data_IF_910242773309
#
_entry.id   IF_910242773309
#
_cell.length_a   1.000
_cell.length_b   1.000
_cell.length_c   1.000
_cell.angle_alpha   90.00
_cell.angle_beta   90.00
_cell.angle_gamma   90.00
#
_symmetry.space_group_name_H-M   'P 1'
#
loop_
_entity.id
_entity.type
_entity.pdbx_description
1 polymer ?
#
# COMPACT_ATOMS: atom_id res chain seq x y z
N UNK A 1 27.42 20.17 -0.55
CA UNK A 1 26.50 20.11 -1.27
C UNK A 1 25.28 21.05 -0.57
N UNK A 2 24.40 21.83 -1.69
CA UNK A 2 23.70 23.20 -1.48
C UNK A 2 22.62 22.40 -0.34
N UNK A 3 22.64 23.39 0.37
CA UNK A 3 21.71 23.05 1.73
C UNK A 3 19.90 22.51 0.84
N UNK A 4 19.33 21.38 1.46
CA UNK A 4 17.76 21.50 0.75
C UNK A 4 17.04 21.89 1.39
N UNK A 5 16.25 22.54 1.41
CA UNK A 5 15.40 22.91 2.19
C UNK A 5 14.05 22.85 2.11
N UNK A 6 13.71 22.66 0.37
CA UNK A 6 12.28 21.88 0.43
C UNK A 6 12.14 21.14 -0.41
N UNK A 7 11.41 20.29 -0.32
CA UNK A 7 11.40 18.89 -0.93
C UNK A 7 9.69 18.91 -1.53
N UNK A 8 9.39 18.59 -2.70
CA UNK A 8 8.15 18.27 -2.96
C UNK A 8 7.59 16.62 -3.62
N UNK A 9 6.77 15.86 -2.72
CA UNK A 9 6.88 14.38 -3.46
C UNK A 9 5.45 14.19 -4.14
N UNK A 10 5.14 13.41 -5.23
CA UNK A 10 4.27 13.76 -6.05
C UNK A 10 3.37 11.81 -5.90
N UNK A 11 2.61 11.45 -5.14
CA UNK A 11 1.57 10.35 -5.18
C UNK A 11 -0.03 10.54 -5.26
N UNK A 12 -0.65 10.94 -6.38
CA UNK A 12 -1.97 10.78 -6.56
C UNK A 12 -3.10 9.75 -5.98
N UNK A 13 -2.04 8.71 -6.26
CA UNK A 13 -3.37 7.16 -5.70
C UNK A 13 -2.02 5.93 -6.29
N UNK A 14 -2.00 5.20 -5.71
CA UNK A 14 -3.36 4.33 -4.80
C UNK A 14 -2.70 4.21 -3.10
N UNK A 15 -3.94 4.21 -2.21
CA UNK A 15 -3.49 4.06 -1.18
C UNK A 15 -2.02 3.16 -0.23
N UNK A 16 -2.37 2.33 -1.28
CA UNK A 16 -0.87 1.13 -0.74
C UNK A 16 0.31 2.01 -1.09
N UNK A 17 0.17 2.70 -2.73
CA UNK A 17 1.12 3.54 -3.03
C UNK A 17 1.92 4.49 -2.32
N UNK A 18 1.18 5.28 -1.92
CA UNK A 18 1.14 6.10 -0.81
C UNK A 18 1.89 5.40 0.47
N UNK A 19 1.34 4.69 1.11
CA UNK A 19 2.82 3.66 2.35
C UNK A 19 3.79 3.27 1.97
N UNK A 20 3.87 3.15 0.68
CA UNK A 20 5.05 2.28 0.47
C UNK A 20 6.03 3.54 -0.30
N UNK A 21 5.61 4.79 0.16
CA UNK A 21 6.66 6.02 -0.36
C UNK A 21 7.17 6.51 1.58
N UNK A 22 6.77 5.82 2.98
CA UNK A 22 7.01 6.17 3.64
C UNK A 22 8.60 6.01 4.23
N UNK A 23 8.85 4.76 3.82
CA UNK A 23 10.30 4.06 3.51
C UNK A 23 11.44 5.11 3.30
N UNK A 24 10.78 6.17 2.04
CA UNK A 24 11.54 7.28 1.37
C UNK A 24 11.41 8.68 2.07
N UNK A 25 10.44 8.62 2.89
CA UNK A 25 9.94 9.93 3.77
C UNK A 25 11.02 9.80 5.01
N UNK A 26 10.80 8.55 5.48
CA UNK A 26 12.01 8.50 6.72
C UNK A 26 13.31 8.79 6.43
N UNK A 27 13.95 8.03 5.56
CA UNK A 27 15.26 8.05 4.91
C UNK A 27 15.54 10.14 4.46
N UNK A 28 14.54 10.56 4.23
CA UNK A 28 14.83 12.06 3.75
C UNK A 28 14.72 13.13 4.91
N UNK A 29 13.92 12.51 5.84
CA UNK A 29 14.20 13.16 6.82
C UNK A 29 14.74 13.09 7.92
N UNK A 30 16.33 11.43 7.93
CA UNK A 30 17.18 11.40 8.52
C UNK A 30 17.94 12.27 7.72
N UNK A 31 18.21 12.30 6.58
CA UNK A 31 19.37 12.84 5.58
C UNK A 31 19.62 14.58 5.76
N UNK A 32 17.93 15.02 5.79
CA UNK A 32 17.88 16.46 5.46
C UNK A 32 17.13 16.86 7.21
N UNK A 33 16.98 16.50 8.26
CA UNK A 33 16.24 17.09 9.86
C UNK A 33 15.50 18.64 9.03
N UNK A 34 15.93 19.64 8.74
CA UNK A 34 15.32 20.81 8.64
C UNK A 34 14.56 21.09 7.60
N UNK A 35 14.73 20.32 6.42
CA UNK A 35 13.96 20.04 5.05
C UNK A 35 12.58 20.34 5.71
N UNK A 36 11.68 20.99 4.94
CA UNK A 36 10.40 21.16 4.45
C UNK A 36 9.62 20.44 3.41
N UNK A 37 9.53 18.88 4.08
CA UNK A 37 8.60 17.86 3.18
C UNK A 37 7.15 18.09 2.79
N UNK A 38 6.76 18.50 1.66
CA UNK A 38 4.99 18.32 1.18
C UNK A 38 5.30 17.08 0.17
N UNK A 39 3.89 16.82 0.19
CA UNK A 39 3.08 15.65 -0.16
C UNK A 39 1.70 15.78 -1.13
N UNK A 40 2.12 15.93 -2.24
CA UNK A 40 0.99 16.21 -3.30
C UNK A 40 0.14 14.84 -3.46
N UNK A 41 -0.84 14.74 -3.42
CA UNK A 41 -1.95 13.46 -3.58
C UNK A 41 -3.48 13.85 -4.00
N UNK A 42 -4.19 12.72 -3.65
CA UNK A 42 -5.78 13.43 -3.98
C UNK A 42 -6.23 13.09 -2.74
N UNK A 43 -7.43 14.13 -2.74
CA UNK A 43 -8.08 14.33 -1.29
C UNK A 43 -8.53 12.97 -0.83
N UNK A 44 -8.78 11.96 -1.46
CA UNK A 44 -9.05 10.56 -0.71
C UNK A 44 -8.22 9.79 0.07
N UNK A 45 -6.88 10.31 0.16
CA UNK A 45 -5.60 9.82 0.60
C UNK A 45 -5.12 10.27 1.62
N UNK A 46 -5.73 11.68 2.27
CA UNK A 46 -5.08 12.51 3.15
C UNK A 46 -5.07 12.19 4.44
N UNK A 47 -5.70 11.27 5.14
CA UNK A 47 -5.75 10.53 6.33
C UNK A 47 -4.63 9.21 6.23
N UNK A 48 -4.54 9.20 5.57
CA UNK A 48 -3.10 8.24 5.52
C UNK A 48 -1.55 8.74 5.87
N UNK A 49 -1.41 10.15 4.97
CA UNK A 49 -0.46 11.16 5.42
C UNK A 49 -0.28 11.61 6.61
N UNK A 50 -1.39 11.97 6.55
CA UNK A 50 -1.59 12.56 8.42
C UNK A 50 -0.98 11.60 9.77
N UNK A 51 -1.15 10.04 8.98
CA UNK A 51 0.03 9.49 10.02
C UNK A 51 1.36 9.42 10.27
N UNK A 52 2.17 9.86 9.19
CA UNK A 52 3.45 10.34 8.90
C UNK A 52 3.88 11.87 9.43
N UNK A 53 4.54 11.95 10.70
CA UNK A 53 5.00 12.69 10.94
C UNK A 53 6.11 13.51 10.32
N UNK A 54 6.92 12.91 9.49
CA UNK A 54 8.13 13.69 8.74
C UNK A 54 7.71 14.36 7.49
N UNK A 55 5.91 14.34 7.04
CA UNK A 55 5.78 15.15 6.07
C UNK A 55 4.99 16.56 7.41
N UNK A 56 5.57 17.40 6.45
CA UNK A 56 4.98 19.28 6.91
C UNK A 56 3.85 19.79 6.52
N UNK A 57 3.43 19.62 5.65
CA UNK A 57 2.43 19.76 4.61
C UNK A 57 1.70 18.80 3.48
N UNK A 58 0.66 18.52 3.75
CA UNK A 58 -0.42 17.78 2.70
C UNK A 58 -1.17 18.44 1.29
N UNK A 59 -0.36 18.46 0.65
CA UNK A 59 -0.96 19.40 -0.55
C UNK A 59 -2.48 18.57 -1.34
N UNK A 60 -3.38 18.65 -1.38
CA UNK A 60 -4.39 17.70 -1.80
C UNK A 60 -5.02 18.49 -3.65
N UNK A 61 -5.24 17.24 -4.62
CA UNK A 61 -5.44 17.52 -5.68
C UNK A 61 -6.70 17.57 -5.73
N UNK A 62 -7.11 18.42 -6.21
CA UNK A 62 -8.64 18.46 -6.99
C UNK A 62 -9.53 18.33 -7.75
N UNK A 63 -8.38 18.37 -8.79
CA UNK A 63 -8.52 18.76 -10.20
C UNK A 63 -8.56 19.13 -10.66
N UNK A 64 -7.70 20.80 -10.42
CA UNK A 64 -7.47 22.01 -10.88
C UNK A 64 -5.82 22.20 -10.83
N UNK A 65 -5.55 21.47 -12.33
CA UNK A 65 -4.12 21.33 -12.43
C UNK A 65 -3.19 22.61 -12.78
N UNK A 66 -3.99 23.97 -13.65
CA UNK A 66 -3.48 24.85 -13.29
C UNK A 66 -3.10 25.73 -12.06
N UNK A 67 -4.06 25.48 -10.87
CA UNK A 67 -3.83 25.95 -9.58
C UNK A 67 -2.97 25.43 -9.04
N UNK A 68 -2.72 24.00 -8.99
CA UNK A 68 -1.77 22.68 -8.36
C UNK A 68 -0.13 23.54 -9.07
N UNK A 69 -0.19 23.59 -10.27
CA UNK A 69 1.38 24.08 -11.22
C UNK A 69 1.74 25.11 -11.04
N UNK A 70 0.51 25.93 -10.61
CA UNK A 70 0.89 28.37 -9.78
C UNK A 70 1.28 27.70 -8.42
N UNK A 71 0.69 26.91 -7.71
CA UNK A 71 1.06 26.53 -5.85
C UNK A 71 2.56 25.73 -6.29
N UNK A 72 2.67 24.75 -7.05
CA UNK A 72 4.17 24.28 -7.25
C UNK A 72 4.98 25.41 -7.64
N UNK A 73 5.08 26.05 -8.58
CA UNK A 73 5.87 27.09 -8.69
C UNK A 73 5.99 27.96 -7.90
N UNK A 74 5.10 29.01 -7.20
CA UNK A 74 5.05 29.87 -6.44
C UNK A 74 6.30 28.93 -5.16
N UNK A 75 6.30 27.97 -4.64
CA UNK A 75 6.88 27.29 -3.24
C UNK A 75 8.19 27.15 -3.41
N UNK A 76 9.04 27.15 -4.84
CA UNK A 76 10.26 27.29 -4.87
C UNK A 76 10.98 25.76 -4.54
N UNK A 77 10.68 25.20 -4.70
CA UNK A 77 11.09 23.52 -4.50
C UNK A 77 12.81 23.27 -5.13
N UNK A 78 13.16 22.59 -4.16
CA UNK A 78 14.26 22.48 -4.33
C UNK A 78 14.52 21.07 -5.15
N UNK A 79 13.64 20.65 -4.78
CA UNK A 79 13.75 19.02 -5.40
C UNK A 79 12.20 18.66 -5.51
N UNK A 80 11.81 18.26 -6.51
CA UNK A 80 10.60 17.19 -6.96
C UNK A 80 11.10 15.97 -7.44
N UNK A 81 10.26 15.10 -6.19
CA UNK A 81 10.10 13.46 -6.84
C UNK A 81 8.70 12.68 -6.85
N UNK A 82 8.78 12.94 -8.43
CA UNK A 82 7.72 12.62 -9.26
C UNK A 82 7.53 11.33 -8.97
N UNK A 83 7.22 9.83 -7.57
CA UNK A 83 6.50 8.76 -8.25
C UNK A 83 5.13 8.60 -8.54
N UNK A 84 4.28 9.20 -9.30
CA UNK A 84 3.20 9.04 -9.82
C UNK A 84 3.80 8.70 -10.89
N UNK A 85 4.73 9.82 -11.84
CA UNK A 85 4.64 9.30 -13.68
C UNK A 85 3.68 9.27 -14.60
N UNK A 86 2.95 10.19 -14.11
CA UNK A 86 2.04 10.54 -15.29
C UNK A 86 1.67 12.01 -16.31
N UNK A 87 0.64 12.25 -17.10
CA UNK A 87 0.58 13.61 -17.64
C UNK A 87 0.37 14.80 -16.44
N UNK A 88 -0.88 14.41 -15.95
CA UNK A 88 -1.22 15.57 -14.54
C UNK A 88 0.10 15.65 -13.70
N UNK A 89 1.05 14.54 -13.28
CA UNK A 89 2.16 14.88 -12.75
C UNK A 89 3.32 15.41 -12.76
N UNK A 90 3.17 15.12 -14.49
CA UNK A 90 4.50 16.23 -15.33
C UNK A 90 3.96 17.29 -15.66
N UNK A 91 2.85 17.58 -15.78
CA UNK A 91 2.37 19.20 -16.02
C UNK A 91 2.51 19.82 -15.00
N UNK A 92 2.34 19.60 -13.41
CA UNK A 92 2.46 20.39 -12.38
C UNK A 92 4.02 20.18 -11.46
N UNK A 93 5.12 19.56 -12.11
CA UNK A 93 6.43 19.61 -12.34
C UNK A 93 6.93 20.40 -13.53
N UNK A 94 6.60 20.30 -14.66
CA UNK A 94 7.28 20.89 -15.64
C UNK A 94 7.37 22.44 -15.17
N UNK A 95 8.65 22.91 -15.41
CA UNK A 95 9.85 24.07 -15.26
C UNK A 95 9.86 24.81 -13.84
N UNK A 96 9.18 23.55 -12.78
CA UNK A 96 8.86 24.33 -11.99
C UNK A 96 9.56 23.87 -10.65
N UNK A 97 10.97 23.32 -11.03
CA UNK A 97 11.94 22.63 -9.72
C UNK A 97 13.46 23.04 -10.54
N UNK A 98 14.03 23.27 -9.70
CA UNK A 98 16.13 23.27 -10.21
C UNK A 98 16.22 21.76 -9.87
N UNK A 99 15.51 20.69 -9.91
CA UNK A 99 15.53 19.43 -9.79
C UNK A 99 14.30 18.59 -9.52
N UNK A 100 13.80 17.42 -11.15
CA UNK A 100 12.75 17.03 -10.66
C UNK A 100 13.37 15.24 -11.29
N UNK A 101 12.88 14.74 -10.47
CA UNK A 101 13.13 13.36 -10.71
C UNK A 101 11.98 12.41 -10.50
N UNK A 102 12.08 11.28 -11.93
CA UNK A 102 10.53 10.96 -12.36
C UNK A 102 11.03 9.21 -12.33
N UNK A 103 9.84 8.84 -11.44
CA UNK A 103 10.05 7.02 -11.33
C UNK A 103 10.36 6.53 -12.40
N UNK A 104 10.94 5.35 -12.69
CA UNK A 104 11.30 4.24 -13.91
C UNK A 104 9.89 3.51 -13.49
N UNK A 105 9.03 3.64 -14.29
CA UNK A 105 8.23 2.48 -14.56
C UNK A 105 7.96 1.16 -15.58
N UNK A 106 7.94 0.22 -15.15
CA UNK A 106 8.41 -1.17 -15.87
C UNK A 106 7.34 -1.51 -16.38
N UNK A 107 6.37 -0.58 -17.49
CA UNK A 107 5.09 -0.98 -18.23
C UNK A 107 5.39 -2.20 -19.23
N UNK A 108 6.38 -1.89 -20.11
CA UNK A 108 6.34 -3.38 -20.97
C UNK A 108 6.85 -4.37 -20.48
N UNK A 109 7.71 -4.34 -19.46
CA UNK A 109 8.03 -5.77 -18.53
C UNK A 109 6.12 -6.23 -18.48
N UNK A 110 5.27 -5.20 -17.65
CA UNK A 110 4.55 -5.83 -17.27
C UNK A 110 3.52 -6.43 -18.06
N UNK A 111 3.05 -5.82 -19.05
CA UNK A 111 2.70 -6.22 -20.37
C UNK A 111 2.72 -7.50 -20.73
N UNK A 112 4.18 -7.64 -21.35
CA UNK A 112 4.75 -8.79 -21.65
C UNK A 112 4.62 -10.26 -20.66
N UNK A 113 4.75 -10.04 -19.30
CA UNK A 113 4.67 -10.64 -18.57
C UNK A 113 2.86 -10.98 -18.32
N UNK A 114 2.36 -9.89 -18.53
CA UNK A 114 0.56 -10.56 -18.35
C UNK A 114 0.08 -10.99 -19.32
N UNK A 115 0.59 -10.35 -20.57
CA UNK A 115 -0.20 -10.39 -21.98
C UNK A 115 0.33 -12.17 -22.88
N UNK A 116 1.81 -12.24 -22.67
CA UNK A 116 2.18 -13.28 -23.12
C UNK A 116 3.43 -14.40 -22.38
N UNK A 117 3.14 -14.22 -21.01
CA UNK A 117 3.65 -14.81 -19.71
C UNK A 117 5.21 -14.97 -19.77
N UNK A 118 5.82 -14.33 -20.62
CA UNK A 118 7.29 -13.52 -20.79
C UNK A 118 7.60 -12.84 -19.59
N UNK A 119 8.32 -13.46 -18.96
CA UNK A 119 9.38 -12.88 -17.97
C UNK A 119 10.42 -12.03 -17.86
N UNK A 120 9.96 -10.66 -18.36
CA UNK A 120 11.72 -10.02 -19.04
C UNK A 120 11.79 -9.45 -17.35
N UNK A 121 11.28 -9.69 -16.05
CA UNK A 121 12.28 -8.56 -14.90
C UNK A 121 13.66 -9.68 -14.75
N UNK A 122 15.13 -9.15 -14.36
CA UNK A 122 16.17 -10.05 -14.11
C UNK A 122 16.15 -9.52 -13.16
N UNK A 123 15.20 -8.77 -12.55
CA UNK A 123 15.49 -8.43 -11.04
C UNK A 123 13.86 -8.00 -10.26
N UNK A 124 13.66 -8.65 -8.95
CA UNK A 124 12.56 -8.06 -8.20
C UNK A 124 12.73 -6.95 -7.34
N UNK A 125 12.76 -5.66 -7.69
CA UNK A 125 12.73 -4.93 -6.77
C UNK A 125 11.46 -4.18 -6.46
N UNK A 126 11.42 -4.11 -5.27
CA UNK A 126 10.46 -3.69 -4.38
C UNK A 126 9.89 -2.16 -4.48
N UNK A 127 8.65 -2.06 -4.53
CA UNK A 127 8.16 -0.44 -4.93
C UNK A 127 8.31 0.54 -4.18
N UNK A 128 8.84 0.12 -2.95
CA UNK A 128 9.26 1.32 -1.93
C UNK A 128 10.67 1.62 -2.20
N UNK A 129 11.64 0.24 -2.69
CA UNK A 129 12.97 0.35 -3.42
C UNK A 129 12.86 1.35 -4.27
N UNK A 130 11.80 1.18 -5.15
CA UNK A 130 11.74 1.81 -6.42
C UNK A 130 11.57 3.12 -6.59
N UNK A 131 10.80 3.88 -5.27
CA UNK A 131 10.89 5.13 -4.55
C UNK A 131 12.23 5.71 -4.08
N UNK A 132 13.42 4.52 -3.30
CA UNK A 132 14.25 5.43 -2.89
C UNK A 132 15.15 5.35 -4.02
N UNK A 133 15.45 4.62 -4.89
CA UNK A 133 16.43 4.34 -6.37
C UNK A 133 15.98 5.58 -7.30
N UNK A 134 14.64 6.20 -7.09
CA UNK A 134 14.34 7.49 -7.83
C UNK A 134 14.71 8.67 -7.27
N UNK A 135 15.23 8.71 -5.94
CA UNK A 135 15.69 9.96 -5.02
C UNK A 135 16.85 10.02 -5.40
N UNK A 136 17.69 8.62 -5.67
CA UNK A 136 19.36 8.36 -4.82
C UNK A 136 20.31 9.52 -5.55
N UNK A 137 19.94 9.22 -7.34
CA UNK A 137 20.83 10.53 -7.63
C UNK A 137 21.13 11.62 -6.92
N UNK A 138 19.89 11.97 -6.34
CA UNK A 138 20.04 13.65 -6.02
C UNK A 138 20.50 13.64 -4.42
N UNK A 139 20.40 12.33 -3.89
CA UNK A 139 19.86 12.77 -2.49
C UNK A 139 21.44 11.57 -1.96
N UNK A 140 22.06 10.67 -2.89
CA UNK A 140 22.86 9.49 -2.09
C UNK A 140 22.35 9.12 -1.26
N UNK A 141 21.21 8.08 -0.92
CA UNK A 141 20.50 7.68 -0.08
C UNK A 141 20.89 6.08 -0.69
N UNK A 142 22.73 5.40 -0.08
CA UNK A 142 23.19 4.73 -0.02
C UNK A 142 22.43 3.08 0.71
N UNK A 143 21.11 3.55 1.12
CA UNK A 143 20.23 2.50 2.52
C UNK A 143 19.29 2.25 1.47
N UNK A 144 19.14 1.14 0.95
CA UNK A 144 18.00 1.12 0.54
C UNK A 144 16.73 -0.09 1.38
N UNK A 145 17.50 -0.53 2.66
CA UNK A 145 16.39 -1.38 3.33
C UNK A 145 15.21 -1.23 3.55
N UNK A 146 14.20 -1.83 3.74
CA UNK A 146 12.74 -1.35 4.23
C UNK A 146 12.96 -1.24 5.92
N UNK A 147 12.19 -0.29 6.06
CA UNK A 147 12.10 -0.16 7.44
C UNK A 147 10.66 0.53 7.84
N UNK A 148 10.24 0.26 8.75
CA UNK A 148 9.01 0.41 9.44
C UNK A 148 8.74 1.89 10.62
N UNK A 149 7.86 2.39 10.39
CA UNK A 149 7.80 3.78 10.54
C UNK A 149 7.40 4.69 11.93
N UNK A 150 7.72 5.54 12.45
CA UNK A 150 7.37 5.97 13.46
C UNK A 150 5.79 7.05 13.37
N UNK A 151 4.67 6.45 13.02
CA UNK A 151 3.60 6.51 12.43
C UNK A 151 2.51 7.35 13.55
N UNK A 152 1.99 8.22 13.88
CA UNK A 152 1.34 9.52 14.91
C UNK A 152 -0.56 8.62 14.94
N UNK A 153 -1.17 8.18 15.63
CA UNK A 153 -2.19 7.34 15.65
C UNK A 153 -2.50 7.81 16.96
N UNK A 154 -3.80 7.68 17.46
CA UNK A 154 -4.65 7.68 19.05
C UNK A 154 -4.05 6.18 19.08
N UNK A 155 -3.15 5.91 20.46
CA UNK A 155 -2.80 4.67 20.94
C UNK A 155 -3.38 4.36 21.90
N UNK A 156 -4.44 2.95 21.81
CA UNK A 156 -4.86 2.45 22.83
C UNK A 156 -6.04 1.49 22.39
N UNK A 157 -5.60 -0.08 23.45
CA UNK A 157 -6.05 -1.05 23.27
C UNK A 157 -7.69 -1.30 23.04
N UNK A 158 -8.34 -1.51 21.95
CA UNK A 158 -9.67 -2.01 21.26
C UNK A 158 -10.46 -2.84 22.64
N UNK A 159 -9.51 -4.10 22.89
CA UNK A 159 -10.29 -5.04 23.37
C UNK A 159 -8.51 -5.30 24.67
N UNK A 160 -9.23 -6.19 25.64
CA UNK A 160 -8.54 -6.56 26.69
C UNK A 160 -8.06 -7.86 25.88
N UNK A 161 -6.84 -8.40 25.59
CA UNK A 161 -6.48 -9.92 25.01
C UNK A 161 -6.22 -9.55 23.66
N UNK A 162 -5.68 -10.64 23.07
CA UNK A 162 -5.00 -10.84 21.82
C UNK A 162 -6.13 -11.45 20.48
N UNK A 163 -5.92 -10.44 19.47
CA UNK A 163 -6.64 -10.84 18.56
C UNK A 163 -5.94 -10.61 16.88
N UNK A 164 -6.15 -11.10 16.07
CA UNK A 164 -6.01 -11.25 14.93
C UNK A 164 -7.02 -9.97 13.79
N UNK A 165 -6.32 -9.13 13.17
CA UNK A 165 -7.16 -8.57 12.20
C UNK A 165 -6.76 -8.90 11.06
N UNK A 166 -8.21 -9.27 10.25
CA UNK A 166 -8.59 -9.66 8.95
C UNK A 166 -9.24 -9.21 8.33
N UNK A 167 -8.32 -8.60 6.98
CA UNK A 167 -9.37 -8.02 5.99
C UNK A 167 -9.40 -8.49 4.72
N UNK A 168 -10.79 -9.11 4.40
CA UNK A 168 -10.95 -10.11 3.86
C UNK A 168 -11.39 -9.70 2.51
N UNK A 169 -11.37 -8.46 2.06
CA UNK A 169 -11.95 -7.61 0.71
C UNK A 169 -10.58 -6.69 0.25
N UNK A 170 -10.89 -6.66 -0.70
CA UNK A 170 -9.96 -6.04 -2.01
C UNK A 170 -10.56 -5.36 -2.81
N UNK A 171 -10.19 -4.43 -3.64
CA UNK A 171 -11.31 -3.10 -4.71
C UNK A 171 -11.31 -4.36 -5.61
N UNK A 172 -10.30 -5.45 -6.29
CA UNK A 172 -11.04 -6.15 -7.25
C UNK A 172 -11.10 -7.72 -6.77
N UNK A 173 -12.28 -7.96 -7.36
CA UNK A 173 -12.53 -9.45 -7.22
C UNK A 173 -11.58 -10.65 -7.13
N UNK A 174 -10.71 -10.35 -8.33
CA UNK A 174 -9.36 -11.12 -8.70
C UNK A 174 -8.12 -11.10 -8.10
N UNK A 175 -8.64 -10.42 -7.02
CA UNK A 175 -7.54 -10.50 -5.48
C UNK A 175 -8.34 -10.46 -4.35
N UNK A 176 -9.76 -10.71 -4.04
CA UNK A 176 -10.11 -11.19 -3.33
C UNK A 176 -10.16 -12.79 -2.83
N UNK A 177 -9.67 -13.05 -1.68
CA UNK A 177 -10.09 -14.87 -0.95
C UNK A 177 -11.55 -14.45 -0.64
N UNK A 178 -11.85 -15.90 -1.39
CA UNK A 178 -13.17 -16.06 -0.83
C UNK A 178 -13.78 -15.95 0.29
N UNK A 179 -15.17 -15.53 0.70
CA UNK A 179 -15.37 -15.39 2.17
C UNK A 179 -15.49 -16.77 2.95
N UNK A 180 -16.18 -17.52 2.16
CA UNK A 180 -16.46 -19.11 2.34
C UNK A 180 -14.71 -19.73 2.97
N UNK A 181 -14.26 -19.08 2.45
CA UNK A 181 -12.32 -19.56 2.71
C UNK A 181 -12.09 -19.42 4.41
N UNK A 182 -12.42 -18.05 4.06
CA UNK A 182 -11.89 -17.33 5.73
C UNK A 182 -12.99 -17.80 6.89
N UNK A 183 -14.36 -18.44 6.35
CA UNK A 183 -15.12 -18.39 7.37
C UNK A 183 -14.46 -19.89 7.41
N UNK A 184 -14.15 -20.90 7.05
CA UNK A 184 -13.47 -22.32 6.87
C UNK A 184 -12.20 -22.04 7.86
N UNK A 185 -11.36 -21.26 7.97
CA UNK A 185 -10.07 -21.17 8.46
C UNK A 185 -10.63 -20.29 9.85
N UNK A 186 -11.68 -19.73 9.98
CA UNK A 186 -11.65 -18.84 11.45
C UNK A 186 -12.28 -20.07 12.40
N UNK A 187 -13.08 -20.91 11.84
CA UNK A 187 -14.01 -21.99 12.48
C UNK A 187 -12.86 -23.24 13.02
N UNK A 188 -11.65 -22.97 12.31
CA UNK A 188 -10.60 -23.68 12.72
C UNK A 188 -9.83 -23.47 14.27
N UNK A 189 -10.29 -22.19 14.13
CA UNK A 189 -9.68 -21.42 15.77
C UNK A 189 -10.68 -20.96 16.65
N UNK A 190 -11.60 -21.30 17.05
CA UNK A 190 -12.71 -21.02 17.74
C UNK A 190 -12.63 -20.44 18.97
N UNK A 191 -11.15 -20.03 19.79
CA UNK A 191 -10.42 -19.27 20.94
C UNK A 191 -9.73 -18.60 20.40
N UNK A 192 -9.63 -18.28 19.10
CA UNK A 192 -8.83 -16.71 18.75
C UNK A 192 -9.86 -15.75 18.17
N UNK A 193 -10.24 -14.32 18.63
CA UNK A 193 -10.44 -13.73 18.25
C UNK A 193 -10.44 -12.91 17.04
N UNK A 194 -11.09 -12.52 15.90
CA UNK A 194 -11.25 -11.99 14.54
C UNK A 194 -11.59 -10.96 14.91
N UNK A 195 -10.70 -9.62 14.03
CA UNK A 195 -10.91 -8.19 13.96
C UNK A 195 -11.42 -8.11 12.33
N UNK A 196 -12.50 -7.51 11.76
CA UNK A 196 -12.70 -7.80 10.50
C UNK A 196 -12.78 -6.38 10.48
N UNK A 197 -12.11 -5.71 9.26
CA UNK A 197 -11.85 -4.51 8.61
C UNK A 197 -12.02 -4.53 7.53
N UNK A 198 -12.62 -3.25 6.62
CA UNK A 198 -12.68 -3.09 5.32
C UNK A 198 -13.40 -1.30 5.31
N UNK A 199 -13.44 -0.81 4.22
CA UNK A 199 -13.64 0.32 4.14
C UNK A 199 -15.22 0.72 4.43
N UNK A 200 -16.04 1.39 3.76
CA UNK A 200 -17.65 2.12 3.72
C UNK A 200 -18.04 1.07 2.04
N UNK A 201 -17.73 0.44 1.46
CA UNK A 201 -17.93 -0.10 0.23
C UNK A 201 -18.87 -1.10 0.65
N UNK A 202 -20.08 -1.19 -0.37
CA UNK A 202 -20.75 -2.29 -0.34
C UNK A 202 -20.05 -3.48 -0.20
N UNK A 203 -19.28 -3.59 -1.06
CA UNK A 203 -18.62 -4.94 -1.13
C UNK A 203 -18.14 -5.44 0.25
N UNK A 204 -17.47 -4.29 0.76
CA UNK A 204 -16.41 -4.63 1.84
C UNK A 204 -17.24 -5.19 3.12
N UNK A 205 -18.81 -4.69 2.94
CA UNK A 205 -19.61 -4.83 4.38
C UNK A 205 -20.20 -5.97 4.10
N UNK A 206 -20.67 -6.78 2.95
CA UNK A 206 -21.25 -7.86 2.45
C UNK A 206 -20.17 -8.89 2.86
N UNK A 207 -19.26 -8.92 2.11
CA UNK A 207 -18.33 -9.90 2.83
C UNK A 207 -17.65 -9.94 4.32
N UNK A 208 -17.82 -8.88 5.16
CA UNK A 208 -17.73 -8.62 6.48
C UNK A 208 -18.34 -9.55 6.93
N UNK A 209 -19.74 -9.02 6.32
CA UNK A 209 -21.40 -9.67 7.38
C UNK A 209 -21.50 -10.87 6.82
N UNK A 210 -20.96 -11.57 6.02
CA UNK A 210 -21.18 -12.45 5.89
C UNK A 210 -20.07 -13.72 6.81
N UNK A 211 -19.05 -13.10 6.88
CA UNK A 211 -18.27 -13.84 7.53
C UNK A 211 -18.63 -13.80 9.22
N UNK A 212 -19.31 -12.19 9.37
CA UNK A 212 -19.24 -12.31 11.07
C UNK A 212 -20.92 -12.74 11.55
N UNK A 213 -21.77 -13.06 10.78
CA UNK A 213 -23.01 -13.90 10.88
C UNK A 213 -22.64 -15.43 10.97
N UNK A 214 -21.42 -15.89 10.73
CA UNK A 214 -21.22 -16.97 10.17
C UNK A 214 -20.40 -17.61 11.28
N UNK A 215 -19.66 -16.41 12.25
CA UNK A 215 -18.35 -16.61 13.46
C UNK A 215 -18.77 -16.11 14.56
N UNK A 216 -18.89 -17.21 15.42
CA UNK A 216 -19.14 -15.97 16.45
C UNK A 216 -17.84 -15.58 17.67
N UNK A 217 -16.79 -15.73 17.05
CA UNK A 217 -15.46 -15.14 17.46
C UNK A 217 -15.37 -13.82 16.51
N UNK A 218 -15.85 -13.14 15.83
CA UNK A 218 -15.70 -12.33 14.88
C UNK A 218 -15.93 -10.84 15.64
N UNK A 219 -15.47 -10.10 15.79
CA UNK A 219 -16.35 -8.53 15.62
C UNK A 219 -15.55 -7.92 14.29
N UNK A 220 -17.01 -7.32 13.73
CA UNK A 220 -17.01 -6.47 12.76
C UNK A 220 -16.65 -5.03 12.78
N UNK A 221 -15.91 -4.26 12.50
CA UNK A 221 -15.58 -2.77 12.13
C UNK A 221 -15.53 -2.23 10.35
N UNK A 222 -15.88 -2.88 9.81
CA UNK A 222 -15.87 -2.64 8.48
C UNK A 222 -16.75 -1.58 8.02
N UNK A 223 -16.14 -0.64 7.74
CA UNK A 223 -16.73 0.39 7.25
C UNK A 223 -16.71 1.59 8.39
N UNK A 224 -16.54 1.11 9.76
CA UNK A 224 -16.53 2.03 11.06
C UNK A 224 -15.18 2.66 11.33
N UNK A 225 -13.98 2.37 10.87
CA UNK A 225 -12.58 2.94 11.36
C UNK A 225 -12.28 4.23 10.24
N UNK A 226 -11.76 5.21 10.85
CA UNK A 226 -11.18 6.10 10.16
C UNK A 226 -9.21 5.62 10.28
N UNK A 227 -8.43 6.03 9.33
CA UNK A 227 -7.59 5.60 8.91
C UNK A 227 -6.38 5.56 10.46
N UNK A 228 -7.01 6.50 11.59
CA UNK A 228 -5.86 6.04 12.83
C UNK A 228 -6.10 5.12 13.63
N UNK A 229 -7.83 4.62 13.30
CA UNK A 229 -8.12 4.14 14.27
C UNK A 229 -7.78 2.33 13.19
N UNK A 230 -8.19 2.43 11.97
CA UNK A 230 -7.26 1.18 11.33
C UNK A 230 -5.80 1.18 11.79
N UNK A 231 -4.97 1.88 11.63
CA UNK A 231 -3.65 1.98 12.32
C UNK A 231 -3.18 1.01 13.48
N UNK A 232 -4.28 2.11 14.46
CA UNK A 232 -4.14 1.84 16.07
C UNK A 232 -4.51 -0.27 16.02
N UNK A 233 -6.05 -0.40 15.64
CA UNK A 233 -6.24 -1.75 15.52
C UNK A 233 -5.11 -2.60 14.80
N UNK A 234 -4.04 -2.39 14.03
CA UNK A 234 -3.38 -3.14 13.33
C UNK A 234 -2.31 -3.20 14.16
N UNK A 235 -1.91 -2.28 15.09
CA UNK A 235 -0.26 -2.05 15.82
C UNK A 235 -1.16 -3.00 16.99
N UNK A 236 -1.93 -3.03 17.87
CA UNK A 236 -1.91 -3.58 18.72
C UNK A 236 -2.76 -5.22 18.31
N UNK A 237 -2.66 -6.09 17.24
CA UNK A 237 -2.81 -6.93 16.94
C UNK A 237 -1.57 -8.10 16.78
N UNK A 238 -1.82 -9.08 17.19
CA UNK A 238 -0.75 -10.33 16.83
C UNK A 238 -0.34 -10.29 15.56
N UNK A 239 -1.72 -10.45 14.57
CA UNK A 239 -1.22 -10.61 13.40
C UNK A 239 -2.19 -10.08 12.28
N UNK A 240 -2.11 -9.74 11.56
CA UNK A 240 -2.58 -9.37 10.02
C UNK A 240 -3.05 -10.18 9.07
N UNK A 241 -4.09 -10.84 8.72
CA UNK A 241 -4.17 -11.91 7.31
C UNK A 241 -5.29 -10.77 6.78
N UNK A 242 -4.51 -10.86 5.29
CA UNK A 242 -5.55 -9.65 4.15
C UNK A 242 -4.52 -10.27 2.49
N UNK A 243 -5.37 -9.48 2.00
CA UNK A 243 -5.62 -9.52 0.20
C UNK A 243 -4.46 -9.07 0.01
N UNK A 244 -3.88 -8.55 -1.55
CA UNK A 244 -2.88 -8.01 -2.05
C UNK A 244 -3.37 -6.59 -1.84
N UNK A 245 -3.53 -5.62 -0.71
CA UNK A 245 -4.22 -4.75 -0.27
C UNK A 245 -3.19 -3.76 0.29
N UNK A 246 -3.99 -2.24 0.21
CA UNK A 246 -2.96 -1.66 1.06
C UNK A 246 -2.81 -1.47 2.66
N UNK A 247 -3.65 -2.48 3.22
CA UNK A 247 -3.58 -2.58 4.55
C UNK A 247 -1.95 -3.53 4.70
N UNK A 248 -2.19 -4.71 3.72
CA UNK A 248 -0.22 -5.22 4.15
C UNK A 248 0.56 -4.29 4.36
N UNK A 249 0.79 -3.02 3.14
CA UNK A 249 1.48 -2.34 3.31
C UNK A 249 1.65 -1.37 5.01
N UNK A 250 0.62 -0.91 5.42
CA UNK A 250 -0.10 -0.13 6.42
C UNK A 250 0.49 -1.54 7.49
N UNK A 251 0.40 -2.15 7.60
CA UNK A 251 0.93 -3.36 8.41
C UNK A 251 2.34 -3.52 8.87
N UNK A 252 3.19 -3.86 7.26
CA UNK A 252 4.37 -3.98 7.58
C UNK A 252 4.76 -2.29 7.86
N UNK A 253 4.16 -1.21 7.62
CA UNK A 253 4.94 0.66 8.35
C UNK A 253 5.17 0.49 9.59
N UNK A 254 3.67 -0.47 10.14
CA UNK A 254 3.47 -0.40 11.54
C UNK A 254 4.45 -1.75 12.13
N UNK A 255 5.31 -2.38 11.61
CA UNK A 255 6.19 -3.03 12.11
C UNK A 255 5.42 -4.45 12.37
N UNK A 256 4.44 -4.70 11.78
CA UNK A 256 3.57 -6.01 12.31
C UNK A 256 3.32 -6.96 11.36
N UNK A 257 3.52 -8.11 11.49
CA UNK A 257 3.67 -9.30 10.78
C UNK A 257 1.77 -9.85 10.02
N UNK A 258 2.53 -9.71 9.03
CA UNK A 258 1.31 -10.04 7.85
C UNK A 258 1.20 -11.41 7.43
N UNK A 259 0.23 -11.91 7.38
CA UNK A 259 -0.34 -12.80 5.72
C UNK A 259 -1.00 -12.11 4.80
N UNK A 260 -0.59 -12.23 3.64
CA UNK A 260 -0.57 -11.77 2.61
C UNK A 260 -1.12 -12.86 1.67
N UNK A 261 -2.50 -12.42 1.00
CA UNK A 261 -3.20 -13.32 -0.38
C UNK A 261 -2.76 -12.87 -1.34
N UNK A 262 -2.14 -13.45 -2.26
CA UNK A 262 -1.48 -13.30 -3.97
C UNK A 262 -2.63 -13.99 -4.95
N UNK A 263 -3.95 -13.36 -5.24
CA UNK A 263 -4.25 -14.28 -6.31
C UNK A 263 -3.82 -14.01 -7.90
N UNK A 264 -4.55 -12.85 -8.28
CA UNK A 264 -4.27 -12.56 -9.77
C UNK A 264 -2.65 -11.61 -10.49
N UNK A 265 -2.03 -11.58 -9.16
CA UNK A 265 -0.73 -10.60 -9.49
C UNK A 265 0.20 -11.54 -8.85
N UNK A 266 1.49 -11.13 -8.97
CA UNK A 266 2.77 -11.88 -9.19
C UNK A 266 3.57 -11.04 -8.17
N UNK A 267 4.98 -11.57 -7.29
CA UNK A 267 6.62 -10.51 -6.92
C UNK A 267 6.76 -9.97 -7.69
N UNK A 268 6.66 -10.10 -8.80
CA UNK A 268 7.80 -9.38 -9.45
C UNK A 268 7.08 -8.17 -10.00
N UNK A 269 5.83 -7.68 -9.57
CA UNK A 269 5.19 -6.31 -9.63
C UNK A 269 5.73 -5.21 -8.31
N UNK A 270 6.24 -6.36 -7.26
CA UNK A 270 7.16 -5.84 -6.48
C UNK A 270 6.21 -5.24 -4.94
N UNK A 271 4.81 -5.91 -4.85
CA UNK A 271 4.19 -5.71 -3.92
C UNK A 271 4.31 -6.07 -2.70
N UNK A 272 5.13 -7.82 -2.85
CA UNK A 272 5.26 -8.79 -1.78
C UNK A 272 5.35 -8.37 -0.64
N UNK A 273 5.52 -8.94 0.43
CA UNK A 273 5.71 -8.30 1.72
C UNK A 273 7.07 -8.25 2.13
N UNK A 274 7.77 -7.44 2.67
CA UNK A 274 9.10 -6.73 3.07
C UNK A 274 9.85 -7.36 4.23
N UNK A 275 8.75 -7.56 5.31
CA UNK A 275 9.59 -7.80 6.74
C UNK A 275 10.03 -9.36 6.73
N UNK A 276 10.75 -9.61 7.22
CA UNK A 276 11.28 -11.02 7.66
C UNK A 276 10.38 -12.15 7.86
N UNK A 277 9.09 -11.31 9.10
CA UNK A 277 8.13 -12.90 9.19
C UNK A 277 7.09 -12.28 9.32
N UNK A 278 6.52 -11.46 7.91
CA UNK A 278 5.27 -11.61 6.91
C UNK A 278 5.42 -12.69 5.80
N UNK A 279 4.32 -13.35 5.67
CA UNK A 279 4.52 -14.21 4.33
C UNK A 279 3.49 -13.65 3.32
N UNK A 280 3.46 -13.64 1.94
CA UNK A 280 2.84 -14.10 0.85
C UNK A 280 2.51 -15.71 0.37
N UNK A 281 1.27 -15.51 0.57
CA UNK A 281 0.50 -16.82 -0.04
C UNK A 281 0.12 -16.73 -0.87
N UNK A 282 0.52 -18.02 -2.11
CA UNK A 282 -0.05 -17.98 -3.63
C UNK A 282 0.01 -19.18 -3.80
N UNK A 283 -0.99 -19.25 -5.00
CA UNK A 283 -0.83 -20.51 -5.53
C UNK A 283 -0.05 -20.43 -6.82
N UNK A 284 0.93 -20.95 -6.73
CA UNK A 284 2.68 -20.96 -8.16
C UNK A 284 2.16 -21.45 -9.40
N UNK A 285 1.46 -22.60 -9.38
CA UNK A 285 1.54 -23.59 -10.36
C UNK A 285 0.67 -22.86 -11.19
N UNK A 286 -0.37 -21.58 -11.55
CA UNK A 286 -1.14 -21.57 -12.50
C UNK A 286 -0.45 -20.76 -13.69
N UNK A 287 -0.29 -21.29 -15.04
CA UNK A 287 -0.23 -20.84 -16.11
C UNK A 287 -0.89 -19.42 -16.21
N UNK A 288 -2.14 -19.27 -16.06
CA UNK A 288 -2.77 -18.14 -16.09
C UNK A 288 -2.60 -16.72 -15.49
N UNK A 289 -1.18 -17.08 -14.69
CA UNK A 289 -0.94 -15.97 -13.30
C UNK A 289 0.29 -15.76 -14.25
N UNK A 290 0.41 -13.89 -13.93
CA UNK A 290 -0.41 -13.06 -13.60
C UNK A 290 -1.41 -13.03 -14.99
N UNK A 291 -2.58 -12.58 -14.68
CA UNK A 291 -4.00 -12.01 -15.28
C UNK A 291 -3.99 -11.05 -15.74
N UNK A 292 -3.20 -10.22 -14.49
CA UNK A 292 -3.64 -8.44 -14.99
C UNK A 292 -2.25 -8.18 -13.67
N UNK A 293 -2.12 -6.85 -13.91
CA UNK A 293 -1.00 -6.26 -12.94
C UNK A 293 -1.68 -5.58 -11.85
N UNK A 294 -3.02 -5.23 -12.13
CA UNK A 294 -4.11 -4.54 -10.96
C UNK A 294 -5.32 -5.09 -10.48
N UNK A 295 -5.63 -6.12 -10.79
CA UNK A 295 -6.52 -6.62 -10.69
C UNK A 295 -7.94 -6.33 -11.93
N UNK A 296 -8.89 -7.33 -11.39
CA UNK A 296 -10.22 -7.42 -12.59
C UNK A 296 -11.54 -7.85 -11.75
N UNK A 297 -12.66 -7.43 -12.17
CA UNK A 297 -13.86 -7.85 -11.51
C UNK A 297 -14.41 -9.12 -11.90
N UNK A 298 -13.49 -9.92 -12.77
CA UNK A 298 -13.91 -11.01 -12.62
C UNK A 298 -12.87 -12.17 -13.46
N UNK A 299 -12.86 -13.47 -12.99
CA UNK A 299 -11.72 -14.35 -13.31
C UNK A 299 -12.13 -14.35 -14.98
N UNK A 300 -11.16 -14.12 -15.80
CA UNK A 300 -11.03 -14.65 -17.49
C UNK A 300 -11.23 -16.00 -17.54
N UNK A 301 -10.50 -16.84 -16.98
CA UNK A 301 -10.33 -18.52 -16.66
C UNK A 301 -11.81 -18.97 -16.54
N UNK A 302 -12.48 -18.25 -15.55
CA UNK A 302 -13.56 -18.68 -15.10
C UNK A 302 -13.72 -19.85 -13.57
N UNK A 303 -12.48 -20.08 -13.32
CA UNK A 303 -11.53 -21.30 -12.32
C UNK A 303 -11.41 -20.88 -10.99
N UNK A 304 -10.91 -19.13 -11.06
CA UNK A 304 -10.73 -18.67 -9.67
C UNK A 304 -9.65 -19.36 -9.35
N UNK A 305 -9.27 -20.62 -9.55
CA UNK A 305 -7.88 -21.67 -8.67
C UNK A 305 -7.33 -20.89 -8.10
N UNK A 306 -6.47 -19.48 -8.40
CA UNK A 306 -4.81 -18.91 -7.99
C UNK A 306 -5.74 -18.38 -6.42
N UNK A 307 -7.09 -18.86 -5.69
CA UNK A 307 -7.08 -18.27 -4.71
C UNK A 307 -7.45 -19.63 -3.96
N UNK A 308 -7.32 -21.36 -4.64
CA UNK A 308 -7.09 -22.09 -4.15
C UNK A 308 -5.78 -22.18 -2.92
N UNK A 309 -5.41 -21.39 -1.94
CA UNK A 309 -4.95 -21.05 -1.30
C UNK A 309 -5.07 -21.78 0.25
N UNK A 310 -4.11 -22.69 1.04
CA UNK A 310 -4.29 -23.12 2.01
C UNK A 310 -3.86 -22.25 3.28
N UNK A 311 -5.07 -21.19 3.88
CA UNK A 311 -4.89 -20.50 4.87
C UNK A 311 -4.81 -21.13 6.21
N UNK A 312 -3.08 -21.00 7.09
CA UNK A 312 -3.17 -21.68 8.20
C UNK A 312 -2.55 -20.22 8.68
N UNK A 313 -2.35 -20.49 10.56
CA UNK A 313 -1.72 -19.80 11.42
C UNK A 313 -0.08 -19.89 11.18
#
# INVERSE_FOLDING_TARGET
>A
MPEIKKILIIRFSSLGDIILTFPLIKKLRRKYPESVIHFLTGVKYQDVLKLNPSINRIILHDNSLSEIRKMVRSENYDVILDLHKNLKSFYACFMNSKKAFRIKKENLKKFFLVKFKINLFREIIPVYKKYIICADPFLQINDYEFETDELIFSKGKIFDGEYIVLSPSSRHFTKTYPAAKFIEFIKQYPELKFVLTGDNSERDKEICGLISEQCSNTVNFCGKLNMSALANTIYYSELVICNDSAVLHLSEALGKKAKALFGSTVKEFGFFPQLNNSEALENKDLKCRPCTHIGRESCPEKHFRCMDIKLKL
#
